data_IF_307050051683
#
_entry.id   IF_307050051683
#
_cell.length_a   1.000
_cell.length_b   1.000
_cell.length_c   1.000
_cell.angle_alpha   90.00
_cell.angle_beta   90.00
_cell.angle_gamma   90.00
#
_symmetry.space_group_name_H-M   'P 1'
#
loop_
_entity.id
_entity.type
_entity.pdbx_description
1 polymer ?
#
# COMPACT_ATOMS: atom_id res chain seq x y z
N UNK A 1 13.92 -30.77 15.57
CA UNK A 1 15.26 -30.62 15.37
C UNK A 1 15.79 -29.22 16.65
N UNK A 2 17.18 -29.59 16.91
CA UNK A 2 17.40 -28.14 17.78
C UNK A 2 18.50 -27.27 16.50
N UNK A 3 18.10 -26.31 15.95
CA UNK A 3 18.62 -25.06 15.44
C UNK A 3 19.66 -24.17 16.37
N UNK A 4 19.94 -24.32 16.89
CA UNK A 4 20.65 -23.27 17.97
C UNK A 4 21.79 -23.32 17.78
N UNK A 5 22.85 -24.15 17.40
CA UNK A 5 24.26 -24.52 16.45
C UNK A 5 24.36 -23.95 15.45
N UNK A 6 23.18 -23.98 14.53
CA UNK A 6 23.39 -23.42 12.99
C UNK A 6 23.02 -21.94 13.16
N UNK A 7 22.13 -21.20 14.37
CA UNK A 7 21.71 -19.80 14.80
C UNK A 7 23.23 -19.30 14.96
N UNK A 8 23.86 -19.85 16.08
CA UNK A 8 24.86 -19.47 16.21
C UNK A 8 26.20 -19.59 15.33
N UNK A 9 26.12 -19.94 14.08
CA UNK A 9 27.11 -20.31 13.36
C UNK A 9 26.87 -18.96 12.42
N UNK A 10 25.64 -18.96 12.04
CA UNK A 10 25.12 -17.35 11.24
C UNK A 10 25.22 -16.17 12.00
N UNK A 11 25.37 -16.41 13.00
CA UNK A 11 25.30 -15.38 14.23
C UNK A 11 26.29 -14.62 13.96
N UNK A 12 26.14 -13.03 12.73
CA UNK A 12 27.56 -12.24 12.89
C UNK A 12 26.99 -10.75 13.20
N UNK A 13 28.18 -9.49 13.62
CA UNK A 13 27.95 -8.41 13.50
C UNK A 13 27.04 -7.91 12.47
N UNK A 14 25.88 -6.66 12.72
CA UNK A 14 25.97 -6.01 11.09
C UNK A 14 27.08 -5.23 10.42
N UNK A 15 28.40 -4.90 10.96
CA UNK A 15 29.63 -4.73 10.40
C UNK A 15 29.86 -5.47 9.63
N UNK A 16 30.05 -6.64 10.04
CA UNK A 16 30.54 -8.12 8.93
C UNK A 16 29.35 -8.78 8.28
N UNK A 17 28.14 -8.53 8.44
CA UNK A 17 27.30 -8.80 7.53
C UNK A 17 27.14 -8.06 6.21
N UNK A 18 27.32 -6.51 6.41
CA UNK A 18 27.46 -5.50 5.12
C UNK A 18 28.82 -5.96 4.14
N UNK A 19 29.78 -6.53 4.59
CA UNK A 19 30.94 -6.73 3.78
C UNK A 19 30.24 -7.20 2.69
N UNK A 20 29.49 -8.53 2.62
CA UNK A 20 28.90 -8.81 1.42
C UNK A 20 28.67 -8.11 0.71
N UNK A 21 28.29 -7.23 0.32
CA UNK A 21 27.56 -5.55 -0.47
C UNK A 21 28.90 -5.32 -0.99
N UNK A 22 28.67 -5.22 -2.54
CA UNK A 22 29.44 -4.36 -3.16
C UNK A 22 29.20 -3.28 -3.95
N UNK A 23 30.47 -2.63 -4.53
CA UNK A 23 29.93 -2.25 -5.22
C UNK A 23 29.08 -1.90 -6.97
N UNK A 24 28.42 -1.92 -7.48
CA UNK A 24 27.38 -2.04 -8.47
C UNK A 24 25.61 -3.14 -8.22
N UNK A 25 26.03 -3.34 -6.70
CA UNK A 25 25.42 -4.71 -6.62
C UNK A 25 23.89 -4.06 -6.57
N UNK A 26 22.83 -4.58 -6.47
CA UNK A 26 21.01 -4.69 -6.04
C UNK A 26 21.04 -5.22 -4.35
N UNK A 27 20.90 -4.67 -3.74
CA UNK A 27 20.57 -4.44 -2.15
C UNK A 27 18.86 -4.08 -1.80
N UNK A 28 18.06 -5.04 -1.45
CA UNK A 28 16.84 -5.07 -1.14
C UNK A 28 17.05 -4.80 0.33
N UNK A 29 15.86 -3.59 0.63
CA UNK A 29 15.68 -3.33 1.88
C UNK A 29 14.26 -4.13 2.93
N UNK A 30 13.37 -5.25 1.96
CA UNK A 30 12.28 -5.41 2.50
C UNK A 30 11.39 -4.24 2.19
N UNK A 31 10.30 -4.42 3.07
CA UNK A 31 9.22 -3.86 2.65
C UNK A 31 8.88 -2.76 3.99
N UNK A 32 7.79 -1.61 3.71
CA UNK A 32 7.77 -0.30 5.24
C UNK A 32 7.92 -0.79 6.19
N UNK A 33 7.41 -1.06 7.48
CA UNK A 33 8.28 -1.61 8.90
C UNK A 33 8.96 -2.89 8.91
N UNK A 34 9.22 -3.48 7.95
CA UNK A 34 10.35 -4.65 7.38
C UNK A 34 11.54 -4.14 7.30
N UNK A 35 11.71 -2.81 7.04
CA UNK A 35 13.02 -1.95 6.62
C UNK A 35 13.90 -2.51 8.07
N UNK A 36 15.31 -2.33 7.48
CA UNK A 36 16.12 -3.00 8.30
C UNK A 36 16.67 -1.51 8.78
N UNK A 37 17.16 -1.47 10.06
CA UNK A 37 17.92 -0.32 11.34
C UNK A 37 19.44 -0.57 11.57
N UNK A 38 20.06 -1.70 11.58
CA UNK A 38 21.25 -1.82 12.48
C UNK A 38 22.26 -1.71 11.02
N UNK A 39 21.28 -2.76 10.25
CA UNK A 39 22.42 -2.99 8.72
C UNK A 39 22.22 -1.99 8.18
N UNK A 40 21.43 -1.12 7.87
CA UNK A 40 21.12 0.32 7.13
C UNK A 40 22.27 1.29 7.97
N UNK A 41 22.29 1.16 9.35
CA UNK A 41 23.72 2.38 9.70
C UNK A 41 25.18 1.61 9.37
N UNK A 42 25.14 -0.10 9.49
CA UNK A 42 26.35 -0.38 9.18
C UNK A 42 26.88 -0.30 7.89
N UNK A 43 25.78 -0.28 6.95
CA UNK A 43 26.07 -0.15 5.23
C UNK A 43 26.35 1.37 5.36
N UNK A 44 26.04 2.42 5.92
CA UNK A 44 26.09 3.74 5.91
C UNK A 44 27.54 4.25 5.79
N UNK A 45 28.29 3.32 7.18
CA UNK A 45 29.42 3.32 7.73
C UNK A 45 30.90 2.83 6.44
N UNK A 46 30.45 2.01 5.12
CA UNK A 46 30.94 1.84 4.08
C UNK A 46 30.98 3.11 2.87
N UNK A 47 30.18 3.94 2.94
CA UNK A 47 29.49 5.02 1.80
C UNK A 47 30.95 5.35 1.09
N UNK A 48 32.17 5.52 2.16
CA UNK A 48 33.10 6.08 0.28
C UNK A 48 33.99 4.79 0.09
N UNK A 49 33.86 3.74 0.16
CA UNK A 49 34.36 2.04 -0.06
C UNK A 49 33.70 1.77 -1.75
N UNK A 50 32.03 1.96 -1.56
CA UNK A 50 30.87 1.69 -2.09
C UNK A 50 30.50 2.99 -3.12
N UNK A 51 30.34 2.24 -4.18
CA UNK A 51 29.90 3.14 -5.48
C UNK A 51 28.72 2.72 -5.95
N UNK A 52 27.73 3.11 -6.87
CA UNK A 52 26.53 2.67 -7.84
C UNK A 52 25.95 1.31 -6.94
N UNK A 53 25.91 1.63 -5.78
CA UNK A 53 25.23 0.36 -5.04
C UNK A 53 23.39 0.86 -5.02
N UNK A 54 22.60 -0.25 -5.62
CA UNK A 54 21.57 -0.31 -6.22
C UNK A 54 20.58 -0.63 -4.82
N UNK A 55 19.34 0.75 -3.82
CA UNK A 55 18.82 -0.22 -2.84
C UNK A 55 17.25 -0.56 -3.77
N UNK A 56 16.77 -1.24 -3.06
CA UNK A 56 15.50 -1.26 -3.45
C UNK A 56 14.01 -1.62 -2.04
N UNK A 57 13.23 -1.34 -2.33
CA UNK A 57 11.88 -1.32 -0.76
C UNK A 57 10.80 -0.25 -1.40
N UNK A 58 9.55 -0.29 -0.37
CA UNK A 58 9.16 1.19 -0.57
C UNK A 58 8.38 1.42 1.18
N UNK A 59 7.80 2.53 1.30
CA UNK A 59 6.60 2.85 2.40
C UNK A 59 8.34 3.22 3.35
N UNK A 60 9.23 4.16 3.18
CA UNK A 60 9.91 4.60 4.38
C UNK A 60 9.22 4.83 5.13
N UNK A 61 9.26 4.26 6.64
CA UNK A 61 8.34 5.08 7.69
C UNK A 61 9.37 5.83 8.77
N UNK A 62 10.93 5.74 8.62
CA UNK A 62 12.03 6.52 8.80
C UNK A 62 13.09 6.67 7.83
N UNK A 63 13.93 8.27 7.77
CA UNK A 63 14.71 8.10 6.94
C UNK A 63 16.18 7.00 7.25
N UNK A 64 16.69 6.41 6.14
CA UNK A 64 18.03 5.51 6.25
C UNK A 64 19.18 6.58 6.78
N UNK A 65 20.16 5.67 7.15
CA UNK A 65 21.23 6.10 7.80
C UNK A 65 22.44 6.44 6.27
N UNK A 66 21.89 5.55 5.48
CA UNK A 66 22.84 5.36 4.38
C UNK A 66 22.68 6.95 3.23
N UNK A 67 21.71 7.30 3.45
CA UNK A 67 20.86 9.01 2.91
C UNK A 67 21.06 10.16 4.01
N UNK A 68 21.99 10.21 4.96
CA UNK A 68 22.27 10.47 5.83
C UNK A 68 23.21 12.52 5.02
N UNK A 69 24.19 11.53 4.30
CA UNK A 69 24.83 12.55 3.71
C UNK A 69 24.36 13.47 2.43
N UNK A 70 25.24 14.62 2.30
CA UNK A 70 25.19 15.11 0.99
C UNK A 70 24.78 14.55 -0.47
N UNK A 71 26.37 13.74 -0.53
CA UNK A 71 26.67 13.09 -1.27
C UNK A 71 26.47 11.53 -1.61
N UNK A 72 25.20 11.25 -0.56
CA UNK A 72 24.65 9.72 -0.83
C UNK A 72 24.31 9.06 -2.07
N UNK A 73 23.95 10.07 -2.82
CA UNK A 73 23.79 9.78 -4.36
C UNK A 73 24.27 9.18 -5.28
N UNK A 74 25.64 9.89 -4.95
CA UNK A 74 26.85 9.52 -5.38
C UNK A 74 27.36 7.42 -5.32
N UNK A 75 27.09 7.48 -4.38
CA UNK A 75 27.04 5.50 -3.87
C UNK A 75 25.83 5.03 -3.84
N UNK A 76 24.71 5.67 -3.52
CA UNK A 76 23.52 4.37 -3.38
C UNK A 76 22.39 4.99 -4.10
N UNK A 77 21.54 4.25 -4.81
CA UNK A 77 20.00 4.61 -5.50
C UNK A 77 19.00 3.88 -5.08
N UNK A 78 17.97 4.85 -4.66
CA UNK A 78 17.09 4.17 -3.87
C UNK A 78 16.00 3.89 -4.92
N UNK A 79 15.47 2.77 -5.34
CA UNK A 79 14.44 2.27 -5.84
C UNK A 79 13.50 2.00 -5.35
N UNK A 80 11.98 2.60 -5.66
CA UNK A 80 11.04 2.91 -4.26
C UNK A 80 9.86 1.96 -5.12
N UNK A 81 9.34 1.09 -4.81
CA UNK A 81 7.91 0.75 -5.07
C UNK A 81 6.90 1.38 -4.90
N UNK A 82 7.06 2.09 -4.42
CA UNK A 82 5.51 2.97 -3.90
C UNK A 82 6.74 4.23 -2.73
N UNK A 83 6.38 5.84 -3.17
CA UNK A 83 6.68 6.51 -2.71
C UNK A 83 5.93 6.60 -1.15
N UNK A 84 6.69 7.19 -0.03
CA UNK A 84 6.43 7.74 0.85
C UNK A 84 6.69 9.18 1.27
N UNK A 85 6.44 9.91 2.26
CA UNK A 85 6.71 11.35 2.29
C UNK A 85 8.38 11.71 2.53
N UNK A 86 9.28 10.52 3.07
CA UNK A 86 10.34 10.54 3.06
C UNK A 86 11.16 10.39 1.78
N UNK A 87 10.99 9.65 0.67
CA UNK A 87 10.93 8.69 -0.75
C UNK A 87 10.86 10.29 -1.79
N UNK A 88 9.99 10.77 -1.34
CA UNK A 88 9.83 12.46 -1.73
C UNK A 88 10.55 13.37 -1.51
N UNK A 89 11.19 13.10 -0.55
CA UNK A 89 12.33 14.11 -0.07
C UNK A 89 13.72 13.59 -0.90
N UNK A 90 13.87 12.38 -0.89
CA UNK A 90 15.15 11.74 -1.76
C UNK A 90 14.95 11.65 -2.96
N UNK A 91 13.68 11.95 -3.91
CA UNK A 91 13.69 12.26 -5.42
C UNK A 91 14.25 13.45 -5.76
N UNK A 92 13.56 14.93 -4.49
CA UNK A 92 13.92 16.30 -4.99
C UNK A 92 15.70 15.94 -4.50
N UNK A 93 16.25 15.54 -4.02
CA UNK A 93 18.02 15.15 -3.31
C UNK A 93 18.94 14.51 -5.13
N UNK A 94 17.69 14.17 -5.82
CA UNK A 94 17.70 13.09 -6.88
C UNK A 94 18.64 11.87 -6.34
N UNK A 95 18.22 11.16 -5.19
CA UNK A 95 18.71 10.32 -4.68
C UNK A 95 17.71 8.86 -4.74
N UNK A 96 16.49 8.86 -5.20
CA UNK A 96 15.49 8.19 -5.80
C UNK A 96 14.71 7.99 -6.72
N UNK A 97 14.09 7.21 -7.15
CA UNK A 97 13.73 6.90 -8.22
C UNK A 97 12.16 5.99 -8.19
N UNK A 98 11.09 5.61 -8.57
CA UNK A 98 9.87 5.32 -8.73
C UNK A 98 10.30 4.73 -9.96
N UNK A 99 9.83 3.12 -9.29
CA UNK A 99 9.46 1.89 -10.37
C UNK A 99 8.20 1.27 -10.32
N UNK A 100 7.38 1.78 -11.25
CA UNK A 100 6.41 1.51 -11.37
C UNK A 100 5.86 0.16 -11.72
N UNK A 101 5.09 -0.51 -10.33
CA UNK A 101 4.62 -1.94 -11.04
C UNK A 101 3.23 -2.09 -9.94
N UNK A 102 2.28 -3.05 -10.50
CA UNK A 102 1.26 -3.17 -10.05
C UNK A 102 1.97 -4.33 -9.15
N UNK A 103 1.07 -3.79 -7.92
CA UNK A 103 1.95 -4.84 -6.38
C UNK A 103 1.48 -6.04 -6.65
N UNK A 104 0.31 -6.83 -7.39
CA UNK A 104 0.06 -7.95 -7.41
C UNK A 104 1.00 -9.08 -8.15
N UNK A 105 2.04 -8.04 -9.07
CA UNK A 105 3.05 -8.41 -10.06
C UNK A 105 4.45 -8.43 -9.08
N UNK A 106 4.61 -8.20 -8.00
CA UNK A 106 5.85 -8.37 -7.51
C UNK A 106 6.51 -9.45 -7.30
N UNK A 107 5.59 -10.62 -6.69
CA UNK A 107 6.14 -11.42 -6.77
C UNK A 107 6.75 -12.49 -7.31
N UNK A 108 6.08 -12.30 -8.76
CA UNK A 108 6.46 -12.42 -10.24
C UNK A 108 7.83 -11.77 -10.75
N UNK A 109 7.52 -10.42 -10.67
CA UNK A 109 8.96 -9.74 -10.84
C UNK A 109 10.78 -10.16 -10.72
N UNK A 110 10.29 -10.36 -8.65
CA UNK A 110 11.52 -11.19 -8.19
C UNK A 110 11.72 -12.70 -8.40
N UNK A 111 10.89 -13.39 -9.21
CA UNK A 111 11.32 -14.74 -9.53
C UNK A 111 11.85 -14.65 -10.99
N UNK A 112 11.48 -14.01 -11.92
CA UNK A 112 11.45 -13.72 -13.54
C UNK A 112 12.03 -12.68 -13.55
N UNK A 113 13.41 -11.27 -12.78
CA UNK A 113 13.71 -10.89 -13.31
C UNK A 113 14.93 -10.77 -13.59
N UNK A 114 15.62 -10.23 -14.80
CA UNK A 114 16.83 -9.99 -15.24
C UNK A 114 17.86 -9.11 -14.37
N UNK A 115 17.30 -8.55 -13.05
CA UNK A 115 18.23 -8.09 -12.19
C UNK A 115 17.74 -8.84 -10.77
N UNK A 116 18.35 -9.70 -10.54
CA UNK A 116 18.05 -10.71 -8.93
C UNK A 116 18.87 -9.93 -7.72
N UNK A 117 18.00 -9.64 -7.08
CA UNK A 117 19.23 -8.90 -5.82
C UNK A 117 20.29 -9.75 -5.41
N UNK A 118 21.52 -9.32 -4.91
CA UNK A 118 22.34 -9.84 -4.63
C UNK A 118 22.57 -10.31 -2.85
N UNK A 119 21.99 -8.91 -2.46
CA UNK A 119 21.51 -9.46 -1.12
C UNK A 119 20.34 -9.00 -0.84
N UNK A 120 19.42 -9.55 0.09
CA UNK A 120 18.51 -9.44 0.80
C UNK A 120 18.12 -9.11 2.03
N UNK A 121 17.84 -7.44 2.73
CA UNK A 121 18.27 -7.71 4.13
C UNK A 121 16.86 -7.04 4.74
N UNK A 122 16.09 -8.25 5.37
CA UNK A 122 14.86 -8.11 6.25
C UNK A 122 15.12 -8.04 7.88
N UNK A 123 14.06 -7.11 8.37
CA UNK A 123 13.63 -6.95 9.82
C UNK A 123 12.66 -8.36 9.57
N UNK A 124 12.76 -9.23 11.11
CA UNK A 124 12.34 -10.26 11.14
C UNK A 124 11.58 -10.53 12.53
N UNK A 125 10.96 -11.27 13.02
CA UNK A 125 10.49 -11.75 14.83
C UNK A 125 11.72 -12.99 15.01
N UNK A 126 11.53 -12.90 15.84
CA UNK A 126 12.68 -14.14 17.23
C UNK A 126 12.29 -15.95 15.63
N UNK A 127 13.58 -16.32 15.91
CA UNK A 127 13.30 -17.57 15.29
C UNK A 127 12.37 -18.34 16.29
N UNK A 128 11.38 -19.21 15.79
CA UNK A 128 10.84 -20.05 16.51
C UNK A 128 11.61 -21.32 16.85
N UNK A 129 10.90 -22.67 17.02
CA UNK A 129 11.36 -23.69 17.61
C UNK A 129 11.56 -24.57 16.87
N UNK A 130 11.07 -24.50 15.40
CA UNK A 130 10.70 -24.61 14.06
C UNK A 130 12.24 -24.43 13.08
N UNK A 131 12.58 -23.51 13.15
CA UNK A 131 14.05 -22.60 12.53
C UNK A 131 13.09 -21.83 11.57
N UNK A 132 12.03 -21.25 11.68
CA UNK A 132 11.48 -20.03 11.48
C UNK A 132 11.60 -18.72 11.76
N UNK A 133 11.65 -17.82 10.86
CA UNK A 133 11.81 -16.45 10.80
C UNK A 133 10.52 -15.89 10.30
N UNK A 134 9.61 -15.49 11.30
CA UNK A 134 8.49 -14.80 10.71
C UNK A 134 9.03 -13.35 9.75
N UNK A 135 8.20 -12.85 8.98
CA UNK A 135 8.53 -11.74 8.12
C UNK A 135 7.58 -10.46 9.09
N UNK A 136 6.63 -10.77 10.29
CA UNK A 136 5.95 -9.94 10.73
C UNK A 136 4.46 -9.73 9.65
N UNK A 137 4.34 -8.26 10.12
CA UNK A 137 3.05 -8.25 8.93
C UNK A 137 3.23 -7.69 7.58
N UNK A 138 4.42 -8.47 7.02
CA UNK A 138 4.72 -8.29 5.53
C UNK A 138 5.11 -9.98 4.88
N UNK A 139 4.31 -10.50 5.14
CA UNK A 139 4.27 -11.39 3.62
C UNK A 139 4.00 -11.26 2.32
N UNK A 140 3.53 -9.97 1.68
CA UNK A 140 4.09 -8.93 0.60
C UNK A 140 4.74 -9.65 -0.14
N UNK A 141 5.65 -9.81 -0.68
CA UNK A 141 6.69 -10.33 -1.88
C UNK A 141 8.20 -10.99 -1.29
N UNK A 142 8.23 -10.54 0.28
CA UNK A 142 9.68 -11.31 0.85
C UNK A 142 9.74 -12.33 0.83
N UNK A 143 8.87 -13.18 0.54
CA UNK A 143 9.10 -14.97 0.30
C UNK A 143 9.85 -14.97 -1.18
N UNK A 144 9.42 -13.74 -2.34
CA UNK A 144 9.92 -14.64 -3.66
C UNK A 144 11.45 -13.41 -3.61
N UNK A 145 11.31 -12.68 -2.88
CA UNK A 145 12.76 -11.65 -3.15
C UNK A 145 13.53 -12.52 -1.81
N UNK A 146 13.45 -13.24 -0.95
CA UNK A 146 14.23 -13.76 0.00
C UNK A 146 14.18 -15.79 -1.26
N UNK A 147 13.53 -16.23 -1.91
CA UNK A 147 14.12 -17.19 -2.73
C UNK A 147 15.30 -17.05 -3.81
N UNK A 148 14.89 -15.76 -4.18
CA UNK A 148 15.65 -15.36 -5.91
C UNK A 148 17.23 -14.94 -5.42
N UNK A 149 17.13 -13.92 -3.83
CA UNK A 149 18.28 -13.51 -3.63
C UNK A 149 19.25 -14.18 -3.69
N UNK A 150 20.84 -13.89 -4.22
CA UNK A 150 22.03 -14.39 -3.55
C UNK A 150 22.49 -14.95 -2.11
N UNK A 151 22.04 -13.66 -1.42
CA UNK A 151 22.25 -14.06 0.00
C UNK A 151 20.84 -13.35 1.00
N UNK A 152 20.81 -14.00 2.08
CA UNK A 152 19.82 -13.30 2.50
C UNK A 152 20.18 -13.15 4.13
N UNK A 153 20.14 -11.87 4.67
CA UNK A 153 20.80 -11.36 5.65
C UNK A 153 19.21 -10.91 6.73
N UNK A 154 18.67 -11.58 7.54
CA UNK A 154 17.57 -11.04 8.55
C UNK A 154 18.67 -10.92 9.79
N UNK A 155 17.61 -9.25 9.81
CA UNK A 155 18.06 -9.06 11.34
C UNK A 155 16.44 -8.95 12.00
N UNK A 156 16.82 -9.42 13.26
CA UNK A 156 16.18 -10.21 14.51
C UNK A 156 15.45 -8.58 15.21
N UNK A 157 14.27 -8.68 15.64
CA UNK A 157 14.29 -7.93 16.24
C UNK A 157 12.81 -8.58 17.24
N UNK A 158 13.06 -8.64 18.31
CA UNK A 158 11.52 -8.92 19.73
C UNK A 158 10.65 -8.34 19.57
N UNK A 159 10.29 -6.70 19.46
CA UNK A 159 9.13 -6.30 18.87
C UNK A 159 8.40 -6.20 17.68
N UNK A 160 8.68 -7.36 16.65
CA UNK A 160 8.43 -7.44 15.85
C UNK A 160 6.80 -8.55 15.85
N UNK A 161 6.29 -8.75 15.36
CA UNK A 161 4.77 -9.46 15.90
C UNK A 161 4.96 -10.60 14.85
N UNK A 162 4.73 -11.96 15.55
CA UNK A 162 4.61 -12.86 14.66
C UNK A 162 3.26 -13.09 13.81
N UNK A 163 3.41 -12.63 12.77
CA UNK A 163 2.07 -12.58 12.38
C UNK A 163 1.76 -14.02 11.34
N UNK A 164 0.34 -14.74 12.14
CA UNK A 164 0.13 -15.97 10.86
C UNK A 164 -0.43 -15.51 9.67
N UNK A 165 -0.29 -16.98 9.21
CA UNK A 165 -0.47 -16.65 7.82
C UNK A 165 -0.53 -18.43 6.92
N UNK A 166 -0.36 -17.96 5.43
CA UNK A 166 -0.93 -19.63 4.62
C UNK A 166 0.89 -19.27 4.30
N UNK A 167 1.31 -19.21 3.01
CA UNK A 167 2.95 -19.89 2.28
C UNK A 167 3.23 -18.40 2.50
N UNK A 168 4.37 -18.13 2.86
CA UNK A 168 5.22 -17.04 2.55
C UNK A 168 5.23 -16.46 3.53
N UNK A 169 4.97 -16.06 4.79
CA UNK A 169 5.00 -15.79 6.12
C UNK A 169 6.17 -15.56 6.63
N UNK A 170 7.09 -16.29 6.31
CA UNK A 170 8.06 -16.31 6.68
C UNK A 170 9.80 -17.12 6.42
N UNK A 171 10.65 -17.35 6.73
CA UNK A 171 12.19 -17.75 5.83
C UNK A 171 12.63 -19.08 6.90
N UNK A 172 12.48 -20.37 6.62
CA UNK A 172 14.00 -21.08 7.65
C UNK A 172 15.41 -20.59 7.33
N UNK A 173 15.85 -21.27 8.50
CA UNK A 173 16.68 -20.57 8.80
C UNK A 173 18.36 -20.90 7.67
N UNK A 174 17.49 -22.96 6.89
CA UNK A 174 18.64 -22.79 6.22
C UNK A 174 18.74 -22.14 5.07
N UNK A 175 18.03 -20.92 4.80
CA UNK A 175 17.55 -20.11 3.62
C UNK A 175 18.41 -18.86 4.26
N UNK A 176 18.95 -18.83 5.10
CA UNK A 176 19.42 -17.81 5.64
C UNK A 176 20.81 -17.46 5.32
N UNK A 177 21.63 -16.68 5.00
CA UNK A 177 23.33 -16.50 4.48
C UNK A 177 23.38 -15.79 6.00
N UNK A 178 23.39 -14.96 6.71
CA UNK A 178 23.35 -14.38 8.20
C UNK A 178 22.67 -14.03 8.89
N UNK A 179 22.58 -13.89 10.37
CA UNK A 179 21.86 -13.62 11.21
C UNK A 179 22.51 -12.36 11.67
N UNK A 180 21.73 -11.47 11.71
CA UNK A 180 22.27 -10.19 12.66
C UNK A 180 20.75 -9.64 14.06
N UNK A 181 21.30 -10.01 15.39
CA UNK A 181 20.36 -9.15 16.30
C UNK A 181 20.01 -7.85 16.16
N UNK A 182 19.35 -7.01 15.87
CA UNK A 182 18.95 -6.14 15.95
C UNK A 182 19.17 -5.42 17.60
N UNK A 183 18.57 -3.88 17.45
CA UNK A 183 18.90 -3.03 18.72
C UNK A 183 17.47 -3.35 19.64
N UNK A 184 16.58 -4.23 19.18
CA UNK A 184 15.03 -4.28 19.44
C UNK A 184 14.23 -2.67 19.84
N UNK A 185 14.59 -1.87 18.42
CA UNK A 185 13.87 -0.70 18.26
C UNK A 185 12.34 -0.66 17.82
N UNK A 186 11.55 0.03 18.32
CA UNK A 186 10.31 -0.60 18.39
C UNK A 186 9.77 -0.31 16.77
N UNK A 187 8.43 -1.07 16.26
CA UNK A 187 8.45 -0.87 15.05
C UNK A 187 7.91 0.23 14.51
N UNK A 188 7.95 0.67 13.14
CA UNK A 188 7.55 1.60 12.95
C UNK A 188 6.13 2.19 12.79
N UNK A 189 5.72 2.96 13.04
CA UNK A 189 4.20 3.04 12.88
C UNK A 189 4.03 4.23 12.20
N UNK A 190 2.74 3.35 10.80
CA UNK A 190 1.95 4.86 9.87
C UNK A 190 0.49 5.16 11.24
N UNK A 191 1.22 6.35 11.06
CA UNK A 191 0.05 7.56 12.29
C UNK A 191 -1.35 7.15 11.16
N UNK A 192 -2.23 6.95 12.01
CA UNK A 192 -3.62 7.05 11.21
C UNK A 192 -4.19 8.59 10.34
N UNK A 193 -3.31 9.29 10.39
CA UNK A 193 -3.24 10.71 9.74
C UNK A 193 -4.19 11.35 10.81
N UNK A 194 -4.02 12.60 10.48
CA UNK A 194 -5.27 14.01 11.44
C UNK A 194 -6.55 13.04 11.43
N UNK A 195 -7.45 14.25 12.63
CA UNK A 195 -8.59 13.33 12.34
C UNK A 195 -9.42 13.74 11.23
N UNK A 196 -10.39 12.78 11.20
CA UNK A 196 -11.16 12.68 9.89
C UNK A 196 -12.30 14.25 9.82
N UNK A 197 -12.03 14.68 8.85
CA UNK A 197 -13.00 16.01 8.41
C UNK A 197 -14.44 16.00 8.23
N UNK A 198 -15.42 16.52 8.22
CA UNK A 198 -16.70 17.15 7.93
C UNK A 198 -16.51 16.24 6.58
N UNK A 199 -15.59 16.65 5.28
CA UNK A 199 -15.71 15.97 4.08
C UNK A 199 -15.54 14.66 4.55
N UNK A 200 -14.78 14.59 5.07
CA UNK A 200 -14.30 13.10 5.02
C UNK A 200 -15.67 11.65 5.76
N UNK A 201 -16.59 12.60 6.96
CA UNK A 201 -17.15 12.35 7.31
C UNK A 201 -18.22 11.78 6.34
N UNK A 202 -18.70 12.95 5.53
CA UNK A 202 -19.50 13.06 4.34
C UNK A 202 -19.26 12.14 3.21
N UNK A 203 -18.40 11.53 2.70
CA UNK A 203 -17.77 10.72 2.06
C UNK A 203 -17.73 9.62 2.10
N UNK A 204 -17.67 9.18 3.86
CA UNK A 204 -17.73 7.75 4.31
C UNK A 204 -18.74 7.24 4.96
N UNK A 205 -20.13 8.01 4.94
CA UNK A 205 -21.21 7.77 5.08
C UNK A 205 -22.36 7.44 4.45
N UNK A 206 -21.66 8.53 2.70
CA UNK A 206 -22.10 7.65 1.42
C UNK A 206 -21.67 6.59 1.40
N UNK A 207 -20.75 5.83 1.35
CA UNK A 207 -19.81 4.93 1.13
C UNK A 207 -20.67 3.70 2.26
N UNK A 208 -20.94 3.60 3.52
CA UNK A 208 -21.33 3.03 4.36
C UNK A 208 -23.03 2.58 4.16
N UNK A 209 -23.72 3.63 3.68
CA UNK A 209 -24.78 2.97 3.06
C UNK A 209 -24.90 1.92 2.32
N UNK A 210 -24.19 1.87 1.24
CA UNK A 210 -23.34 1.11 0.04
C UNK A 210 -23.25 -0.21 0.73
N UNK A 211 -22.78 -0.37 1.38
CA UNK A 211 -22.05 -1.68 2.36
C UNK A 211 -23.39 -2.70 2.37
N UNK A 212 -23.37 -3.67 2.20
CA UNK A 212 -24.31 -5.15 2.37
C UNK A 212 -23.83 -5.76 3.73
N UNK A 213 -24.87 -6.25 4.50
CA UNK A 213 -24.08 -7.47 5.66
C UNK A 213 -23.25 -8.47 4.44
N UNK A 214 -22.49 -8.87 5.76
CA UNK A 214 -21.65 -9.99 4.98
C UNK A 214 -20.46 -9.50 3.79
N UNK A 215 -20.76 -8.29 3.54
CA UNK A 215 -19.52 -7.32 2.39
C UNK A 215 -18.35 -7.82 2.71
N UNK A 216 -17.02 -8.40 2.30
CA UNK A 216 -15.52 -8.67 2.18
C UNK A 216 -15.15 -6.74 1.74
N UNK A 217 -14.26 -6.72 2.85
CA UNK A 217 -14.26 -5.23 2.81
C UNK A 217 -12.02 -4.76 2.26
N UNK A 218 -11.89 -4.05 1.50
CA UNK A 218 -10.77 -3.58 1.38
C UNK A 218 -10.59 -1.94 1.51
N UNK A 219 -9.92 -1.51 2.13
CA UNK A 219 -9.67 -0.52 3.00
C UNK A 219 -8.32 0.11 2.47
N UNK A 220 -8.22 1.25 2.27
CA UNK A 220 -6.92 2.68 2.00
C UNK A 220 -6.53 2.64 3.31
N UNK A 221 -5.84 3.82 3.31
CA UNK A 221 -5.22 4.87 4.52
C UNK A 221 -5.60 6.60 4.13
N UNK A 222 -5.84 6.88 5.62
CA UNK A 222 -6.20 8.72 5.85
C UNK A 222 -7.12 8.23 6.65
N UNK A 223 -7.71 10.25 6.24
CA UNK A 223 -8.82 10.53 7.52
C UNK A 223 -10.36 9.61 6.69
N UNK A 224 -10.15 9.74 5.46
CA UNK A 224 -11.48 9.14 4.74
C UNK A 224 -11.71 7.79 5.13
N UNK A 225 -10.20 6.67 5.27
CA UNK A 225 -11.01 5.38 5.48
C UNK A 225 -11.13 5.36 7.14
N UNK A 226 -10.72 6.26 7.71
CA UNK A 226 -10.73 6.01 9.06
C UNK A 226 -12.19 6.48 9.57
N UNK A 227 -12.83 7.39 9.06
CA UNK A 227 -14.12 8.01 9.07
C UNK A 227 -14.79 6.40 8.72
N UNK A 228 -14.88 5.88 7.37
CA UNK A 228 -15.18 4.61 7.11
C UNK A 228 -15.33 3.58 8.12
N UNK A 229 -14.28 3.53 8.58
CA UNK A 229 -14.29 2.17 9.55
C UNK A 229 -14.65 2.65 10.94
N UNK A 230 -14.85 3.82 11.59
CA UNK A 230 -15.69 4.42 12.85
C UNK A 230 -17.06 4.54 12.13
N UNK A 231 -17.46 4.33 11.54
CA UNK A 231 -19.23 4.80 10.89
C UNK A 231 -19.49 3.01 10.94
N UNK A 232 -18.52 2.08 10.35
CA UNK A 232 -19.15 0.44 10.21
C UNK A 232 -19.05 0.16 11.68
N UNK A 233 -18.08 0.41 12.82
CA UNK A 233 -18.19 -0.02 13.99
C UNK A 233 -19.16 0.49 14.65
N UNK A 234 -19.65 1.71 14.22
CA UNK A 234 -21.12 2.16 15.13
C UNK A 234 -22.51 1.33 14.09
N UNK A 235 -21.96 1.05 13.47
CA UNK A 235 -23.37 0.86 12.41
C UNK A 235 -24.34 -0.57 13.19
N UNK A 236 -25.13 -0.80 12.48
CA UNK A 236 -26.01 -2.22 12.41
C UNK A 236 -25.41 -3.20 11.32
N UNK A 237 -24.21 -3.13 10.42
CA UNK A 237 -23.61 -4.02 9.93
C UNK A 237 -22.51 -5.04 10.25
N UNK A 238 -23.27 -6.62 9.99
CA UNK A 238 -22.14 -7.56 11.01
C UNK A 238 -22.39 -8.81 9.26
N UNK A 239 -21.69 -9.72 9.91
CA UNK A 239 -20.90 -10.64 9.24
C UNK A 239 -19.61 -9.96 8.27
N UNK A 240 -19.17 -9.08 8.48
CA UNK A 240 -18.36 -8.52 7.33
C UNK A 240 -16.83 -9.60 7.31
N UNK A 241 -16.16 -9.36 6.16
CA UNK A 241 -15.06 -9.88 6.00
C UNK A 241 -13.97 -9.24 5.94
N UNK A 242 -12.77 -9.36 5.76
CA UNK A 242 -11.55 -8.94 5.40
C UNK A 242 -10.63 -9.73 4.42
N UNK A 243 -10.68 -8.52 3.03
CA UNK A 243 -9.24 -9.39 1.90
C UNK A 243 -8.87 -8.14 1.45
N UNK A 244 -7.65 -7.55 2.10
CA UNK A 244 -7.24 -6.28 1.95
C UNK A 244 -5.67 -6.16 1.43
N UNK A 245 -5.06 -5.16 0.74
CA UNK A 245 -3.68 -4.97 0.49
C UNK A 245 -3.14 -4.68 1.83
N UNK A 246 -3.31 -3.37 2.68
CA UNK A 246 -3.28 -3.08 3.16
C UNK A 246 -3.98 -3.28 4.92
N UNK A 247 -3.43 -4.14 6.12
CA UNK A 247 -4.42 -4.29 6.90
C UNK A 247 -3.51 -3.14 8.16
N UNK A 248 -4.88 -2.19 8.52
CA UNK A 248 -4.64 -0.40 8.71
C UNK A 248 -5.91 -1.04 10.74
N UNK A 249 -5.49 0.29 11.01
CA UNK A 249 -5.91 0.21 13.16
C UNK A 249 -7.70 0.64 12.39
N UNK A 250 -8.56 0.51 11.58
CA UNK A 250 -9.65 0.73 11.76
C UNK A 250 -10.27 -0.69 11.16
N UNK A 251 -9.72 -1.61 10.56
CA UNK A 251 -10.01 -3.17 10.80
C UNK A 251 -10.25 -3.50 12.33
N UNK A 252 -9.22 -3.05 12.69
CA UNK A 252 -8.93 -3.50 14.45
C UNK A 252 -10.26 -3.21 14.99
N UNK A 253 -10.41 -1.83 15.06
CA UNK A 253 -11.64 -1.03 15.24
C UNK A 253 -13.13 -1.89 15.45
N UNK A 254 -12.83 -1.92 13.92
CA UNK A 254 -14.33 -2.74 13.35
C UNK A 254 -14.71 -4.40 13.88
N UNK A 255 -13.39 -5.04 13.71
CA UNK A 255 -13.39 -6.74 14.82
C UNK A 255 -13.94 -5.91 15.90
N UNK A 256 -13.46 -5.35 16.65
CA UNK A 256 -13.28 -4.89 18.40
C UNK A 256 -15.11 -4.95 18.64
N UNK A 257 -15.49 -4.34 17.66
CA UNK A 257 -17.10 -3.99 17.62
C UNK A 257 -17.50 -4.94 16.96
N UNK A 258 -17.24 -6.58 17.17
CA UNK A 258 -18.34 -8.04 16.62
C UNK A 258 -18.59 -7.45 15.15
N UNK A 259 -17.98 -6.77 13.95
CA UNK A 259 -18.57 -6.49 12.65
C UNK A 259 -17.81 -7.74 11.86
N UNK A 260 -16.55 -7.35 12.06
CA UNK A 260 -16.27 -8.77 11.45
C UNK A 260 -16.16 -10.42 11.41
N UNK A 261 -16.48 -11.15 11.35
CA UNK A 261 -16.48 -12.26 11.36
C UNK A 261 -15.72 -13.51 10.24
N UNK A 262 -15.93 -12.96 9.08
CA UNK A 262 -15.55 -13.76 7.52
C UNK A 262 -16.82 -14.74 7.47
N UNK A 263 -17.79 -14.87 8.66
CA UNK A 263 -18.34 -15.96 8.16
C UNK A 263 -19.07 -16.23 6.22
N UNK A 264 -19.18 -15.14 5.76
CA UNK A 264 -20.34 -15.25 4.63
C UNK A 264 -18.68 -15.07 3.76
N UNK A 265 -17.21 -14.98 3.61
CA UNK A 265 -16.42 -15.11 2.54
C UNK A 265 -16.96 -16.35 1.74
N UNK A 266 -16.63 -16.35 0.54
CA UNK A 266 -16.46 -17.68 -0.16
C UNK A 266 -15.47 -18.16 -0.23
N UNK A 267 -14.33 -17.64 0.16
CA UNK A 267 -12.53 -18.17 0.17
C UNK A 267 -11.98 -18.10 1.50
N UNK A 268 -11.27 -18.28 2.05
CA UNK A 268 -10.73 -17.76 3.15
C UNK A 268 -12.01 -17.65 4.48
N UNK A 269 -12.71 -18.86 4.76
CA UNK A 269 -13.80 -18.24 5.58
C UNK A 269 -13.42 -18.14 7.21
N UNK A 270 -13.65 -17.02 7.97
CA UNK A 270 -12.92 -16.85 9.22
C UNK A 270 -11.73 -16.27 9.22
N UNK A 271 -11.15 -15.80 8.25
CA UNK A 271 -9.67 -15.26 7.94
C UNK A 271 -9.52 -13.97 7.79
N UNK A 272 -9.20 -12.99 8.50
CA UNK A 272 -8.91 -11.92 7.98
C UNK A 272 -7.60 -11.54 7.18
N UNK A 273 -7.71 -11.78 5.87
CA UNK A 273 -6.65 -11.55 4.82
C UNK A 273 -5.90 -10.51 4.27
N UNK A 274 -4.28 -10.55 4.28
CA UNK A 274 -3.87 -9.39 3.92
C UNK A 274 -2.07 -9.13 3.68
N UNK A 275 -1.55 -8.36 2.78
CA UNK A 275 -0.70 -8.85 2.11
C UNK A 275 0.40 -8.27 3.27
N UNK A 276 0.15 -6.87 3.64
CA UNK A 276 0.63 -6.53 4.62
C UNK A 276 -0.26 -5.54 5.87
N UNK A 277 0.84 -5.15 6.57
CA UNK A 277 0.36 -4.62 7.86
C UNK A 277 0.67 -2.95 8.27
N UNK A 278 0.29 -1.83 7.78
CA UNK A 278 0.93 -0.69 8.28
C UNK A 278 -0.23 0.21 9.30
N UNK A 279 0.63 0.51 10.75
CA UNK A 279 -0.21 1.32 11.80
C UNK A 279 -0.07 1.38 12.67
N UNK A 280 -0.33 2.03 13.64
CA UNK A 280 0.12 1.77 15.40
C UNK A 280 0.42 0.83 16.33
N UNK A 281 1.01 0.83 17.26
CA UNK A 281 1.42 -0.53 17.95
C UNK A 281 0.32 -1.22 18.25
N UNK A 282 -0.91 -0.69 18.82
CA UNK A 282 -2.69 -1.30 18.58
C UNK A 282 -3.29 -2.36 17.92
N UNK A 283 -2.47 -2.27 16.70
CA UNK A 283 -2.66 -2.91 15.48
C UNK A 283 -1.59 -3.82 15.13
N UNK A 284 -0.73 -3.88 15.58
CA UNK A 284 0.84 -4.53 15.47
C UNK A 284 0.03 -5.33 16.92
N UNK A 285 -0.42 -5.19 18.08
CA UNK A 285 -0.86 -6.11 19.46
C UNK A 285 -1.94 -6.85 19.03
N UNK A 286 -2.67 -6.20 17.97
CA UNK A 286 -3.86 -7.36 17.86
C UNK A 286 -3.50 -8.39 16.53
N UNK A 287 -2.41 -8.13 15.58
CA UNK A 287 -1.71 -9.08 14.57
C UNK A 287 -1.08 -10.38 15.31
N UNK A 288 -0.61 -10.09 16.19
CA UNK A 288 0.44 -10.91 17.04
C UNK A 288 -0.56 -12.44 17.25
N UNK A 289 0.46 -13.49 17.02
CA UNK A 289 -0.43 -14.76 17.01
C UNK A 289 -1.55 -14.76 16.89
N UNK A 290 -2.54 -13.70 15.90
CA UNK A 290 -3.86 -14.13 15.84
C UNK A 290 -4.19 -15.03 14.86
N UNK A 291 -4.76 -16.23 15.56
CA UNK A 291 -5.40 -17.15 14.48
C UNK A 291 -6.52 -16.77 13.29
N UNK A 292 -6.96 -15.50 13.94
CA UNK A 292 -8.06 -14.83 12.81
C UNK A 292 -8.11 -13.98 11.24
N UNK A 293 -6.16 -14.07 11.90
CA UNK A 293 -5.63 -13.64 10.42
C UNK A 293 -4.69 -14.50 9.96
N UNK A 294 -5.32 -13.86 8.33
CA UNK A 294 -3.74 -14.23 7.58
C UNK A 294 -3.03 -13.81 6.43
N UNK A 295 -1.98 -13.39 6.88
CA UNK A 295 -1.18 -12.72 6.46
C UNK A 295 -0.53 -13.48 5.10
N UNK A 296 -0.29 -12.83 4.08
CA UNK A 296 -0.66 -13.67 2.60
C UNK A 296 0.64 -12.63 1.32
N UNK A 297 1.10 -13.40 0.62
CA UNK A 297 1.75 -12.81 -0.49
C UNK A 297 0.70 -12.20 -1.35
N UNK A 298 1.17 -10.87 -1.98
CA UNK A 298 0.78 -10.23 -2.81
C UNK A 298 0.14 -10.78 -4.05
N UNK A 299 0.66 -11.91 -4.58
CA UNK A 299 0.23 -11.96 -5.90
C UNK A 299 -1.26 -13.29 -5.23
N UNK A 300 -1.62 -13.14 -3.63
CA UNK A 300 -2.43 -13.63 -3.47
C UNK A 300 -3.71 -12.58 -3.18
N UNK A 301 -3.04 -11.81 -2.50
CA UNK A 301 -4.39 -10.88 -1.33
C UNK A 301 -4.53 -9.83 -2.78
N UNK A 302 -3.51 -9.34 -3.76
CA UNK A 302 -4.12 -8.58 -5.26
C UNK A 302 -4.37 -9.41 -6.38
N UNK A 303 -4.39 -10.27 -6.05
CA UNK A 303 -5.19 -11.53 -7.47
C UNK A 303 -6.28 -10.96 -7.64
N UNK A 304 -6.50 -10.23 -8.73
CA UNK A 304 -8.26 -10.02 -9.31
C UNK A 304 -8.94 -11.38 -9.10
N UNK A 305 -8.51 -12.70 -9.45
CA UNK A 305 -9.21 -13.63 -9.41
C UNK A 305 -9.37 -14.20 -7.82
N UNK A 306 -9.09 -13.80 -7.36
CA UNK A 306 -8.92 -14.19 -5.77
C UNK A 306 -9.87 -13.01 -5.23
N UNK A 307 -9.92 -11.90 -5.53
CA UNK A 307 -10.70 -10.82 -5.15
C UNK A 307 -11.99 -10.69 -5.65
N UNK A 308 -12.48 -11.41 -6.55
CA UNK A 308 -13.84 -11.34 -7.58
C UNK A 308 -14.51 -12.77 -7.03
N UNK A 309 -13.24 -13.58 -6.91
CA UNK A 309 -14.25 -14.77 -6.07
C UNK A 309 -15.32 -14.20 -4.68
N UNK A 310 -14.97 -13.41 -3.95
CA UNK A 310 -15.45 -12.94 -2.72
C UNK A 310 -17.00 -12.38 -3.21
N UNK A 311 -17.80 -12.62 -2.59
CA UNK A 311 -19.16 -11.67 -3.25
C UNK A 311 -19.45 -10.89 -2.61
N UNK A 312 -19.77 -9.50 -2.88
CA UNK A 312 -20.38 -8.41 -2.14
C UNK A 312 -18.78 -7.71 -1.92
N UNK A 313 -18.08 -7.40 -2.87
CA UNK A 313 -16.45 -6.92 -1.97
C UNK A 313 -16.68 -5.64 -2.23
N UNK A 314 -16.00 -4.69 -1.47
CA UNK A 314 -16.24 -3.22 -1.39
C UNK A 314 -14.81 -2.99 -1.15
N UNK A 315 -14.23 -2.38 -2.36
CA UNK A 315 -12.74 -1.63 -2.32
C UNK A 315 -12.93 0.17 -2.40
N UNK A 316 -12.31 0.18 -1.04
CA UNK A 316 -12.41 1.70 -0.99
C UNK A 316 -10.90 2.75 -1.21
N UNK A 317 -10.79 3.32 -2.23
CA UNK A 317 -9.66 4.14 -2.35
C UNK A 317 -9.53 5.50 -2.65
N UNK A 318 -8.52 5.79 -2.37
CA UNK A 318 -8.15 7.60 -2.46
C UNK A 318 -7.60 7.87 -3.67
N UNK A 319 -8.22 9.10 -4.37
CA UNK A 319 -7.71 9.62 -5.53
C UNK A 319 -6.97 11.17 -5.14
N UNK A 320 -5.81 11.50 -5.95
CA UNK A 320 -5.38 13.05 -6.20
C UNK A 320 -5.91 13.78 -7.08
N UNK A 321 -6.60 13.42 -8.33
CA UNK A 321 -7.55 14.01 -9.48
C UNK A 321 -7.89 13.38 -10.11
N UNK A 322 -9.09 13.71 -10.73
CA UNK A 322 -9.89 13.22 -12.01
C UNK A 322 -10.45 13.94 -13.08
N UNK A 323 -10.59 13.65 -14.40
CA UNK A 323 -10.88 14.26 -14.71
C UNK A 323 -12.48 14.18 -15.74
N UNK A 324 -12.91 14.49 -16.03
CA UNK A 324 -14.12 14.82 -16.85
C UNK A 324 -14.02 13.30 -17.98
N UNK A 325 -13.40 12.80 -17.96
CA UNK A 325 -13.44 11.68 -19.19
C UNK A 325 -13.60 10.40 -18.14
N UNK A 326 -13.32 10.53 -16.44
CA UNK A 326 -13.38 9.55 -15.59
C UNK A 326 -11.74 8.67 -15.67
N UNK A 327 -10.86 9.42 -15.90
CA UNK A 327 -9.25 8.91 -15.77
C UNK A 327 -9.11 9.53 -14.21
N UNK A 328 -8.54 8.23 -13.84
CA UNK A 328 -7.91 8.35 -12.00
C UNK A 328 -6.80 8.57 -12.36
N UNK A 329 -6.18 9.53 -11.48
CA UNK A 329 -4.46 9.88 -11.01
C UNK A 329 -4.67 9.77 -9.50
N UNK A 330 -4.41 8.82 -8.83
CA UNK A 330 -3.49 8.32 -7.53
C UNK A 330 -2.42 8.25 -6.97
N UNK A 331 -1.13 8.57 -7.85
CA UNK A 331 0.46 8.23 -7.73
C UNK A 331 0.78 9.83 -8.45
N UNK A 332 0.59 10.74 -8.82
CA UNK A 332 1.12 11.61 -9.49
C UNK A 332 0.05 12.94 -9.56
N UNK A 333 0.83 14.27 -9.16
CA UNK A 333 0.08 15.43 -9.51
C UNK A 333 1.13 16.40 -10.80
N UNK A 334 0.49 16.47 -11.97
CA UNK A 334 1.68 16.33 -12.49
C UNK A 334 2.88 15.51 -13.01
N UNK A 335 4.03 15.77 -13.06
CA UNK A 335 5.07 15.21 -13.55
C UNK A 335 5.84 14.77 -12.13
N UNK A 336 4.86 15.75 -10.55
CA UNK A 336 5.64 14.96 -9.21
C UNK A 336 4.65 13.97 -8.79
N UNK A 337 5.45 12.88 -9.26
CA UNK A 337 5.61 11.41 -8.21
C UNK A 337 5.01 11.62 -6.72
N UNK A 338 3.81 11.07 -6.15
CA UNK A 338 3.50 11.29 -4.64
C UNK A 338 3.24 10.20 -4.24
N UNK A 339 2.70 9.03 -4.67
CA UNK A 339 2.94 7.41 -4.12
C UNK A 339 3.50 6.55 -5.45
N UNK A 340 2.59 5.46 -5.78
CA UNK A 340 2.77 4.49 -6.18
C UNK A 340 1.46 4.16 -7.01
N UNK A 341 1.37 3.25 -8.07
CA UNK A 341 0.20 2.14 -8.32
C UNK A 341 -0.10 2.00 -7.16
N UNK A 342 0.69 1.00 -6.12
CA UNK A 342 -0.33 0.22 -5.22
C UNK A 342 -0.70 -0.89 -6.18
N UNK A 343 -1.72 -1.67 -5.31
CA UNK A 343 -2.37 -2.73 -5.90
C UNK A 343 -4.33 -1.98 -5.90
N UNK A 344 -4.29 -0.66 -6.48
CA UNK A 344 -5.72 0.32 -6.42
C UNK A 344 -5.89 -0.67 -7.47
N UNK A 345 -5.29 -0.62 -8.80
CA UNK A 345 -5.98 -1.14 -10.04
C UNK A 345 -6.68 -2.25 -9.60
N UNK A 346 -5.85 -3.13 -9.25
CA UNK A 346 -6.10 -5.23 -8.67
C UNK A 346 -7.58 -4.66 -8.38
N UNK A 347 -7.72 -4.24 -7.32
CA UNK A 347 -8.95 -3.94 -6.66
C UNK A 347 -10.07 -3.76 -6.99
N UNK A 348 -9.99 -2.10 -7.79
CA UNK A 348 -10.58 -1.66 -8.23
C UNK A 348 -11.24 -2.62 -9.48
N UNK A 349 -10.53 -3.69 -10.65
CA UNK A 349 -10.74 -4.69 -11.04
C UNK A 349 -11.85 -6.30 -10.52
N UNK A 350 -10.92 -6.30 -9.56
CA UNK A 350 -11.56 -7.38 -8.51
C UNK A 350 -13.09 -7.49 -8.21
N UNK A 351 -13.21 -6.13 -7.52
CA UNK A 351 -14.21 -5.47 -6.81
C UNK A 351 -15.67 -5.57 -7.86
N UNK A 352 -15.05 -4.79 -9.29
CA UNK A 352 -15.89 -5.06 -10.26
C UNK A 352 -16.22 -6.77 -10.74
N UNK A 353 -15.23 -7.40 -10.72
CA UNK A 353 -15.80 -9.05 -11.31
C UNK A 353 -16.24 -9.47 -10.29
N UNK A 354 -16.02 -9.05 -8.60
CA UNK A 354 -17.04 -9.71 -7.63
C UNK A 354 -18.93 -10.21 -8.09
N UNK A 355 -19.22 -10.74 -7.97
CA UNK A 355 -20.59 -10.63 -8.04
C UNK A 355 -21.40 -9.54 -6.65
N UNK A 356 -21.79 -8.75 -6.92
CA UNK A 356 -22.68 -7.49 -6.32
C UNK A 356 -21.63 -6.54 -5.53
N UNK A 357 -20.12 -6.98 -6.09
CA UNK A 357 -18.89 -6.33 -5.63
C UNK A 357 -19.43 -4.68 -6.16
N UNK A 358 -18.65 -3.55 -5.53
CA UNK A 358 -17.91 -2.39 -5.89
C UNK A 358 -17.60 -1.38 -5.69
N UNK A 359 -16.19 -0.75 -6.44
CA UNK A 359 -15.25 -0.31 -6.27
C UNK A 359 -15.59 1.30 -6.29
N UNK A 360 -15.56 2.20 -4.86
CA UNK A 360 -15.33 3.44 -4.63
C UNK A 360 -13.70 4.36 -4.49
N UNK A 361 -13.79 4.91 -5.54
CA UNK A 361 -13.03 6.06 -5.94
C UNK A 361 -13.31 7.31 -5.41
N UNK A 362 -12.12 7.61 -4.05
CA UNK A 362 -12.89 8.65 -2.98
C UNK A 362 -11.72 9.89 -3.12
N UNK A 363 -12.62 10.93 -2.99
CA UNK A 363 -11.27 12.27 -2.58
C UNK A 363 -12.47 13.84 -2.25
N UNK A 364 -11.81 14.35 -1.17
CA UNK A 364 -12.74 15.90 -1.10
C UNK A 364 -12.53 16.02 -2.87
N UNK A 365 -13.60 16.76 -3.03
CA UNK A 365 -13.88 17.55 -4.15
C UNK A 365 -12.98 18.85 -4.37
N UNK A 366 -12.22 18.96 -3.91
CA UNK A 366 -11.50 20.61 -3.65
C UNK A 366 -10.04 19.72 -2.75
N UNK A 367 -9.04 21.10 -3.02
CA UNK A 367 -7.86 21.32 -2.11
C UNK A 367 -7.44 22.54 -2.31
N UNK A 368 -7.00 23.01 -1.16
CA UNK A 368 -6.12 24.05 -0.64
C UNK A 368 -4.47 24.34 -0.82
N UNK A 369 -3.89 25.36 -1.69
CA UNK A 369 -2.52 25.22 -1.86
C UNK A 369 -1.99 26.05 -0.95
N UNK A 370 -0.48 25.99 -0.89
CA UNK A 370 0.41 26.21 -0.10
C UNK A 370 0.09 28.19 -0.25
N UNK A 371 -0.66 28.65 -1.27
CA UNK A 371 -0.81 29.69 -1.09
C UNK A 371 -2.46 30.70 -0.84
N UNK A 372 -3.19 29.22 -0.72
CA UNK A 372 -4.16 29.47 0.29
C UNK A 372 -5.61 29.45 -1.13
N UNK A 373 -5.40 28.83 -1.80
CA UNK A 373 -6.43 28.87 -2.91
C UNK A 373 -6.89 27.51 -3.69
N UNK A 374 -7.92 27.69 -3.48
CA UNK A 374 -9.09 26.35 -3.68
C UNK A 374 -8.90 26.13 -5.17
N UNK A 375 -8.58 24.83 -5.36
CA UNK A 375 -8.48 24.21 -6.59
C UNK A 375 -9.98 22.43 -6.64
N UNK A 376 -10.20 22.40 -7.49
CA UNK A 376 -10.50 21.58 -7.57
C UNK A 376 -9.99 20.39 -8.26
N UNK A 377 -10.74 19.09 -7.90
CA UNK A 377 -10.01 17.57 -7.98
C UNK A 377 -10.32 17.08 -8.98
N UNK A 378 -11.52 17.46 -9.34
CA UNK A 378 -12.66 16.81 -10.69
C UNK A 378 -11.93 18.12 -11.51
N UNK A 379 -11.16 17.78 -12.71
CA UNK A 379 -10.27 18.70 -13.65
C UNK A 379 -11.37 18.51 -14.90
N UNK A 380 -10.91 19.44 -16.03
CA UNK A 380 -11.39 18.90 -17.29
C UNK A 380 -10.52 18.08 -17.87
N UNK A 381 -9.46 18.36 -17.58
CA UNK A 381 -8.25 17.12 -18.12
C UNK A 381 -7.54 16.72 -16.81
N UNK A 382 -7.11 15.58 -16.30
CA UNK A 382 -5.27 15.91 -15.71
C UNK A 382 -4.21 16.86 -16.35
N UNK A 383 -4.10 17.23 -15.45
CA UNK A 383 -2.74 17.88 -15.54
C UNK A 383 -1.76 17.56 -16.19
N UNK A 384 -0.96 18.44 -16.85
CA UNK A 384 -0.08 17.64 -17.55
C UNK A 384 1.28 16.54 -17.02
N UNK A 385 1.08 16.02 -17.61
CA UNK A 385 2.38 14.66 -17.22
C UNK A 385 1.85 13.80 -16.15
N UNK A 386 0.69 13.76 -15.65
CA UNK A 386 0.18 13.03 -14.49
C UNK A 386 -0.31 11.87 -15.42
N UNK A 387 0.32 10.68 -14.08
CA UNK A 387 -0.14 9.42 -14.64
C UNK A 387 -1.66 9.09 -14.35
N UNK A 388 -2.04 8.05 -15.05
CA UNK A 388 -2.95 7.40 -15.07
C UNK A 388 -3.05 6.19 -14.25
N UNK A 389 -3.54 6.42 -13.17
CA UNK A 389 -3.61 4.96 -12.18
C UNK A 389 -5.02 4.24 -12.73
N UNK A 390 -5.75 4.62 -12.55
CA UNK A 390 -7.07 3.70 -13.51
C UNK A 390 -7.63 4.60 -14.63
N UNK A 391 -7.78 3.71 -15.44
CA UNK A 391 -8.38 4.20 -17.15
C UNK A 391 -9.93 4.47 -16.83
N UNK A 392 -10.20 5.12 -17.61
CA UNK A 392 -11.88 5.48 -17.87
C UNK A 392 -12.75 4.47 -17.86
N UNK A 393 -12.05 3.12 -18.66
CA UNK A 393 -12.92 1.86 -18.86
C UNK A 393 -12.93 1.29 -17.07
N UNK A 394 -12.09 1.23 -16.56
CA UNK A 394 -12.30 0.48 -15.20
C UNK A 394 -12.98 1.51 -14.31
N UNK A 395 -12.74 2.13 -14.05
CA UNK A 395 -13.37 3.44 -12.73
C UNK A 395 -15.02 3.27 -12.51
N UNK A 396 -14.93 2.74 -11.34
CA UNK A 396 -16.83 2.43 -11.30
C UNK A 396 -17.61 3.29 -10.36
N UNK A 397 -17.31 3.49 -9.13
CA UNK A 397 -18.04 4.35 -8.72
C UNK A 397 -16.98 5.73 -8.20
N UNK A 398 -17.63 7.21 -7.99
CA UNK A 398 -16.55 8.42 -7.45
C UNK A 398 -17.86 9.19 -6.93
N UNK A 399 -16.96 9.06 -5.85
CA UNK A 399 -17.40 9.69 -4.32
C UNK A 399 -16.94 10.80 -4.01
N UNK A 400 -17.51 11.85 -3.78
CA UNK A 400 -17.24 13.26 -3.18
C UNK A 400 -18.18 13.47 -2.00
N UNK A 401 -18.03 14.58 -1.30
CA UNK A 401 -18.82 15.10 0.02
C UNK A 401 -20.28 15.53 -0.80
N UNK A 402 -20.18 16.10 -2.00
CA UNK A 402 -21.70 16.15 -2.92
C UNK A 402 -22.15 15.24 -3.71
N UNK A 403 -21.83 13.92 -3.47
CA UNK A 403 -22.34 12.64 -4.12
C UNK A 403 -21.61 11.48 -4.16
N UNK A 404 -22.30 10.39 -4.66
CA UNK A 404 -21.90 9.56 -5.46
C UNK A 404 -22.15 9.28 -7.10
N UNK A 405 -21.67 8.89 -7.95
CA UNK A 405 -21.91 8.93 -9.40
C UNK A 405 -21.43 6.93 -9.48
N UNK A 406 -21.88 6.50 -10.61
CA UNK A 406 -21.65 5.09 -11.12
C UNK A 406 -21.30 5.78 -12.41
N UNK A 407 -19.85 5.45 -12.66
CA UNK A 407 -19.17 5.68 -14.42
C UNK A 407 -19.09 4.12 -15.53
N UNK A 408 -19.95 3.39 -14.72
CA UNK A 408 -19.36 2.59 -15.90
C UNK A 408 -20.40 2.37 -16.81
N UNK A 409 -20.37 2.22 -17.76
CA UNK A 409 -20.52 2.18 -19.25
C UNK A 409 -21.22 3.59 -19.65
N UNK A 410 -21.16 4.10 -19.23
CA UNK A 410 -21.53 5.99 -19.56
C UNK A 410 -20.58 6.16 -20.65
N UNK A 411 -21.71 7.35 -21.22
CA UNK A 411 -20.80 7.59 -23.23
C UNK A 411 -20.10 9.18 -22.15
N UNK A 412 -19.08 9.68 -22.84
CA UNK A 412 -18.15 10.57 -22.54
C UNK A 412 -19.06 12.09 -22.22
N UNK A 413 -20.10 12.42 -22.46
CA UNK A 413 -21.14 13.66 -22.52
C UNK A 413 -21.71 12.97 -20.91
N UNK A 414 -22.33 11.62 -20.30
CA UNK A 414 -23.08 10.87 -19.18
C UNK A 414 -21.77 11.66 -18.61
N UNK A 415 -20.60 10.92 -18.35
CA UNK A 415 -19.64 10.88 -17.75
C UNK A 415 -19.17 12.41 -17.01
N UNK A 416 -19.15 13.28 -17.89
CA UNK A 416 -18.78 14.67 -17.69
C UNK A 416 -19.81 14.96 -17.20
N UNK A 417 -21.72 15.12 -17.15
CA UNK A 417 -22.34 14.99 -16.53
C UNK A 417 -22.56 14.87 -14.94
N UNK A 418 -22.32 13.20 -14.81
CA UNK A 418 -22.14 12.85 -13.79
C UNK A 418 -21.27 13.86 -12.64
N UNK A 419 -19.69 13.90 -13.24
CA UNK A 419 -18.75 14.19 -12.13
C UNK A 419 -18.88 15.71 -11.78
N UNK A 420 -19.93 16.32 -12.95
CA UNK A 420 -20.00 17.73 -12.70
C UNK A 420 -20.67 18.15 -11.72
N UNK A 421 -21.87 17.27 -11.29
CA UNK A 421 -22.64 16.88 -10.29
C UNK A 421 -22.21 16.95 -9.10
N UNK A 422 -20.96 15.76 -9.20
CA UNK A 422 -20.29 15.72 -7.63
C UNK A 422 -19.28 16.42 -7.53
N UNK A 423 -18.93 17.13 -8.07
CA UNK A 423 -18.01 18.93 -8.37
C UNK A 423 -17.85 20.08 -7.00
N UNK A 424 -17.93 20.45 -6.98
CA UNK A 424 -17.81 21.94 -6.01
C UNK A 424 -18.27 22.45 -6.61
N UNK A 425 -19.42 23.02 -5.86
CA UNK A 425 -20.65 24.15 -6.97
C UNK A 425 -19.96 25.22 -7.55
N UNK A 426 -19.15 26.03 -6.99
CA UNK A 426 -18.02 26.76 -7.58
C UNK A 426 -17.41 26.84 -8.85
N UNK A 427 -17.22 25.54 -8.99
CA UNK A 427 -16.23 24.69 -9.96
C UNK A 427 -16.89 24.38 -11.71
N UNK A 428 -18.15 24.04 -11.16
CA UNK A 428 -19.25 22.94 -12.32
C UNK A 428 -19.48 24.02 -13.35
N UNK A 429 -19.62 25.79 -12.92
CA UNK A 429 -19.82 26.51 -14.38
C UNK A 429 -18.37 26.24 -15.70
N UNK A 430 -17.40 26.20 -14.74
CA UNK A 430 -16.12 26.46 -15.57
C UNK A 430 -15.97 24.83 -15.85
N UNK A 431 -16.14 24.02 -15.38
CA UNK A 431 -16.42 22.59 -15.86
C UNK A 431 -17.27 22.25 -17.04
N UNK A 432 -18.55 22.84 -16.84
CA UNK A 432 -19.51 22.60 -18.28
C UNK A 432 -18.80 23.64 -19.50
N UNK A 433 -17.76 24.75 -19.32
CA UNK A 433 -17.45 25.56 -19.96
C UNK A 433 -16.53 24.98 -20.62
N UNK A 434 -15.44 24.12 -19.72
CA UNK A 434 -14.26 23.29 -20.51
C UNK A 434 -15.03 21.55 -21.32
N UNK A 435 -15.93 21.41 -20.61
CA UNK A 435 -16.88 20.11 -21.62
C UNK A 435 -17.25 20.59 -22.41
N UNK A 436 -17.87 21.57 -23.17
CA UNK A 436 -18.58 22.14 -23.65
C UNK A 436 -17.16 22.59 -24.96
N UNK A 437 -16.02 23.43 -24.78
CA UNK A 437 -15.11 23.02 -25.85
C UNK A 437 -14.19 21.57 -26.34
N UNK A 438 -14.50 20.71 -25.59
CA UNK A 438 -13.80 19.36 -25.92
C UNK A 438 -14.78 18.60 -26.60
N UNK A 439 -16.41 18.77 -26.75
CA UNK A 439 -17.29 18.31 -26.95
C UNK A 439 -17.60 17.28 -26.86
N UNK A 440 -17.94 17.28 -25.25
CA UNK A 440 -18.47 16.19 -23.82
C UNK A 440 -19.73 17.26 -23.26
N UNK A 441 -20.15 17.91 -23.77
CA UNK A 441 -21.33 18.22 -23.22
C UNK A 441 -22.38 18.33 -24.30
N UNK A 442 -23.78 17.66 -23.84
CA UNK A 442 -24.47 17.36 -24.42
C UNK A 442 -25.55 18.93 -24.68
N UNK A 443 -25.75 19.34 -26.41
CA UNK A 443 -26.28 19.99 -26.88
C UNK A 443 -27.39 20.56 -26.17
N UNK A 444 -28.24 19.69 -25.53
CA UNK A 444 -29.79 19.52 -25.40
C UNK A 444 -29.90 19.97 -23.75
N UNK A 445 -28.39 20.00 -22.78
CA UNK A 445 -28.22 20.28 -21.77
C UNK A 445 -28.60 21.65 -21.42
N UNK A 446 -28.52 22.61 -22.05
CA UNK A 446 -27.93 24.21 -22.12
C UNK A 446 -29.53 24.39 -22.20
#
# INVERSE_FOLDING_TARGET
>A
MDYSQEYKQKLVSADEAVKLIKSGDWVDYGWCNGTVDVLDQALAKRTDELKNVNLRGGILLKPLAVFAREDAGEHFTWNSWHMSGIERKLIARGCAYYSPIRYSELPRYYRESSCPDDVAMIMVAPMDKHGYFNFGPNASHLGAMCETAKHVIVEVNENMPRCLGGTECGIHISDVTYIVEGNNAPIGELGAGGPATDVDKKVAQLIVDQIPNGACLQLGIGGMPNAVGSLIAESDLKDLGVHTEMYVDAFVDIAKAGKINGSKKNIDRFRQVYGFGAGTKKMYDYLDENPELMSAPVSYTNDIRSIAALDNFISINNCVDIDLFGQISSESSGIKQISGAGGQLDFVLGAYLSNGGKSFICCSSTFVDKQGVMHSRIRPTLAEGSIVTDTRANTHYVVTEYGMVNLKGLSSWQKAEALISVAHPDFRDELIAEAEKMHIWRRSNK
#
